data_IF_434348784913
#
_entry.id   IF_434348784913
#
_cell.length_a   1.000
_cell.length_b   1.000
_cell.length_c   1.000
_cell.angle_alpha   90.00
_cell.angle_beta   90.00
_cell.angle_gamma   90.00
#
_symmetry.space_group_name_H-M   'P 1'
#
loop_
_entity.id
_entity.type
_entity.pdbx_description
1 polymer ?
#
# COMPACT_ATOMS: atom_id res chain seq x y z
N UNK A 1 10.74 -3.64 -73.27
CA UNK A 1 9.31 -3.67 -72.91
C UNK A 1 9.43 -4.95 -71.81
N UNK A 2 9.74 -4.52 -70.94
CA UNK A 2 10.53 -5.10 -69.23
C UNK A 2 9.13 -5.74 -68.80
N UNK A 3 8.39 -7.08 -68.61
CA UNK A 3 7.41 -7.26 -67.94
C UNK A 3 8.26 -7.73 -66.59
N UNK A 4 7.61 -6.88 -65.75
CA UNK A 4 7.91 -7.49 -64.11
C UNK A 4 6.73 -8.73 -63.66
N UNK A 5 7.62 -9.43 -63.43
CA UNK A 5 6.96 -10.74 -63.09
C UNK A 5 6.57 -10.60 -61.05
N UNK A 6 5.83 -10.11 -60.75
CA UNK A 6 5.89 -10.24 -59.33
C UNK A 6 5.60 -11.66 -58.62
N UNK A 7 6.63 -11.97 -58.12
CA UNK A 7 6.55 -13.53 -58.06
C UNK A 7 5.71 -13.11 -55.76
N UNK A 8 4.54 -13.48 -55.37
CA UNK A 8 3.70 -13.36 -54.30
C UNK A 8 4.72 -14.87 -53.66
N UNK A 9 4.92 -14.67 -53.08
CA UNK A 9 5.94 -15.43 -52.04
C UNK A 9 4.61 -15.42 -50.92
N UNK A 10 3.69 -16.08 -50.96
CA UNK A 10 2.99 -16.43 -49.27
C UNK A 10 3.47 -16.93 -48.47
N UNK A 11 3.74 -16.35 -47.78
CA UNK A 11 4.68 -16.63 -45.95
C UNK A 11 3.51 -16.82 -45.32
N UNK A 12 3.71 -18.78 -45.13
CA UNK A 12 2.53 -18.87 -44.52
C UNK A 12 3.48 -18.50 -42.98
N UNK A 13 2.92 -17.94 -41.86
CA UNK A 13 3.51 -17.45 -40.74
C UNK A 13 2.57 -18.68 -39.84
N UNK A 14 3.24 -19.84 -39.63
CA UNK A 14 2.55 -20.78 -38.94
C UNK A 14 3.29 -20.12 -37.58
N UNK A 15 1.66 -19.41 -36.58
CA UNK A 15 2.04 -19.43 -35.25
C UNK A 15 2.24 -20.75 -34.57
N UNK A 16 3.76 -20.97 -34.17
CA UNK A 16 3.71 -21.82 -32.98
C UNK A 16 3.52 -21.10 -31.88
N UNK A 17 2.69 -21.56 -31.57
CA UNK A 17 2.36 -21.16 -29.69
C UNK A 17 3.00 -21.67 -29.19
N UNK A 18 4.44 -21.92 -28.86
CA UNK A 18 5.07 -22.51 -27.78
C UNK A 18 5.97 -21.13 -27.50
N UNK A 19 5.63 -20.28 -26.91
CA UNK A 19 5.94 -18.81 -26.15
C UNK A 19 5.21 -19.54 -24.81
N UNK A 20 6.33 -20.50 -24.05
CA UNK A 20 5.90 -20.79 -22.63
C UNK A 20 6.26 -18.92 -22.14
N UNK A 21 5.52 -18.33 -21.71
CA UNK A 21 6.20 -17.32 -20.78
C UNK A 21 6.61 -17.71 -19.56
N UNK A 22 8.10 -17.91 -19.72
CA UNK A 22 8.62 -18.05 -18.33
C UNK A 22 8.70 -16.51 -17.75
N UNK A 23 7.45 -15.82 -17.48
CA UNK A 23 7.06 -14.20 -16.21
C UNK A 23 7.26 -15.21 -14.88
N UNK A 24 8.66 -15.46 -14.77
CA UNK A 24 9.40 -16.03 -13.26
C UNK A 24 9.73 -15.22 -12.94
N UNK A 25 8.58 -13.60 -12.95
CA UNK A 25 9.14 -12.42 -11.83
C UNK A 25 8.23 -12.83 -10.65
N UNK A 26 8.55 -13.36 -9.96
CA UNK A 26 8.66 -14.45 -8.53
C UNK A 26 9.59 -13.58 -8.19
N UNK A 27 10.29 -12.22 -7.55
CA UNK A 27 11.17 -12.13 -6.48
C UNK A 27 11.25 -13.44 -5.94
N UNK A 28 12.61 -13.45 -5.67
CA UNK A 28 13.35 -14.20 -4.87
C UNK A 28 12.17 -13.98 -3.53
N UNK A 29 11.38 -14.63 -3.56
CA UNK A 29 10.91 -15.57 -1.91
C UNK A 29 11.88 -16.64 -1.61
N UNK A 30 12.96 -16.87 -0.95
CA UNK A 30 13.41 -17.86 -0.74
C UNK A 30 12.61 -18.65 0.13
N UNK A 31 13.01 -20.04 -0.49
CA UNK A 31 11.87 -21.09 0.37
C UNK A 31 12.17 -21.22 1.60
N UNK A 32 13.37 -20.47 2.50
CA UNK A 32 14.07 -20.85 3.49
C UNK A 32 13.36 -19.96 4.81
N UNK A 33 12.60 -19.05 4.68
CA UNK A 33 11.97 -18.67 5.78
C UNK A 33 10.94 -19.15 6.28
N UNK A 34 11.68 -19.95 7.51
CA UNK A 34 10.50 -20.53 8.70
C UNK A 34 10.60 -19.08 9.25
N UNK A 35 8.83 -18.85 8.98
CA UNK A 35 8.65 -17.75 10.08
C UNK A 35 8.14 -18.32 10.92
N UNK A 36 8.22 -17.93 12.14
CA UNK A 36 8.03 -18.40 13.42
C UNK A 36 6.15 -17.82 13.58
N UNK A 37 5.39 -18.30 14.04
CA UNK A 37 3.88 -17.99 13.97
C UNK A 37 3.92 -16.66 14.78
N UNK A 38 4.97 -16.57 15.98
CA UNK A 38 5.02 -15.43 16.29
C UNK A 38 5.70 -13.96 16.03
N UNK A 39 5.87 -14.36 14.82
CA UNK A 39 6.81 -13.17 13.37
C UNK A 39 5.79 -12.30 12.78
N UNK A 40 4.60 -13.04 12.31
CA UNK A 40 3.77 -12.28 11.87
C UNK A 40 3.22 -11.21 12.02
N UNK A 41 3.05 -11.31 13.71
CA UNK A 41 2.53 -10.16 14.64
C UNK A 41 3.30 -9.42 15.75
N UNK A 42 4.25 -9.83 15.31
CA UNK A 42 4.87 -8.95 16.33
C UNK A 42 5.73 -7.66 16.40
N UNK A 43 5.02 -6.98 16.77
CA UNK A 43 5.16 -5.12 17.01
C UNK A 43 6.28 -5.17 16.68
N UNK A 44 6.35 -3.95 15.20
CA UNK A 44 8.16 -3.58 15.14
C UNK A 44 7.91 -2.33 13.93
N UNK A 45 8.77 -2.15 13.98
CA UNK A 45 9.44 -1.38 11.92
C UNK A 45 10.26 -2.50 11.27
N UNK A 46 9.29 -2.75 10.55
CA UNK A 46 10.20 -3.79 9.39
C UNK A 46 10.88 -3.11 8.26
N UNK A 47 11.77 -3.13 7.84
CA UNK A 47 11.99 -2.19 6.63
C UNK A 47 12.19 -3.49 5.46
N UNK A 48 10.97 -3.24 4.04
CA UNK A 48 10.81 -4.37 2.95
C UNK A 48 11.82 -3.99 1.84
N UNK A 49 12.32 -2.50 1.51
CA UNK A 49 13.19 -2.62 0.58
C UNK A 49 13.65 -1.36 0.87
N UNK A 50 14.64 -0.75 0.52
CA UNK A 50 15.77 0.38 0.03
C UNK A 50 14.12 1.34 0.53
N UNK A 51 14.12 2.51 1.78
CA UNK A 51 13.39 3.76 2.13
C UNK A 51 11.86 2.88 2.43
N UNK A 52 11.73 1.90 2.05
CA UNK A 52 9.93 1.62 2.45
C UNK A 52 10.26 0.39 4.11
N UNK A 53 9.29 0.94 5.10
CA UNK A 53 9.22 0.38 5.72
C UNK A 53 8.08 0.28 6.19
N UNK A 54 7.82 -0.70 7.51
CA UNK A 54 6.38 -1.00 7.57
C UNK A 54 6.05 -1.14 8.90
N UNK A 55 5.60 -0.55 9.76
CA UNK A 55 5.07 -0.56 10.95
C UNK A 55 3.66 -1.86 11.11
N UNK A 56 3.85 -3.10 11.97
CA UNK A 56 2.94 -3.95 12.13
C UNK A 56 3.12 -3.78 13.51
N UNK A 57 1.56 -5.00 14.02
CA UNK A 57 1.09 -4.64 15.85
C UNK A 57 1.31 -3.89 15.46
N UNK A 58 1.00 -2.83 15.40
CA UNK A 58 0.96 -1.57 16.03
C UNK A 58 -1.00 -1.19 16.67
N UNK A 59 -2.05 -1.42 15.51
CA UNK A 59 -2.95 -1.49 15.38
C UNK A 59 -3.75 -2.37 13.83
N UNK A 60 -5.06 -2.52 14.27
CA UNK A 60 -5.80 -3.36 12.36
C UNK A 60 -5.19 -3.04 11.96
N UNK A 61 -5.09 -1.87 11.30
CA UNK A 61 -4.08 -1.66 9.91
C UNK A 61 -2.73 -1.32 9.95
N UNK A 62 -1.86 -2.04 9.26
CA UNK A 62 -0.50 -1.27 9.21
C UNK A 62 -0.61 0.03 8.62
N UNK A 63 0.70 0.21 8.84
CA UNK A 63 1.21 1.97 8.56
C UNK A 63 2.60 1.70 7.51
N UNK A 64 2.80 2.55 6.59
CA UNK A 64 3.98 2.31 6.06
C UNK A 64 4.54 3.77 5.39
N UNK A 65 6.07 4.03 5.79
CA UNK A 65 6.45 4.55 5.26
C UNK A 65 7.41 4.91 4.23
N UNK A 66 7.17 5.68 3.35
CA UNK A 66 8.34 6.03 2.07
C UNK A 66 8.79 6.84 2.50
N UNK A 67 10.10 6.46 2.57
CA UNK A 67 11.78 7.87 2.61
C UNK A 67 12.06 8.55 1.51
N UNK A 68 11.61 9.79 0.87
CA UNK A 68 11.95 10.33 -0.03
C UNK A 68 13.02 10.87 -0.16
N UNK A 69 13.25 11.78 -1.05
CA UNK A 69 14.44 12.80 -0.79
C UNK A 69 14.14 14.12 -0.08
N UNK A 70 13.30 14.53 0.20
CA UNK A 70 12.65 15.99 0.64
C UNK A 70 12.05 15.24 1.85
N UNK A 71 11.04 14.64 2.04
CA UNK A 71 10.13 14.03 2.61
C UNK A 71 9.35 13.07 2.70
N UNK A 72 8.88 12.54 3.83
CA UNK A 72 8.15 11.35 4.05
C UNK A 72 6.61 11.36 3.29
N UNK A 73 6.58 9.96 2.66
CA UNK A 73 5.00 9.79 2.25
C UNK A 73 4.58 8.68 3.29
N UNK A 74 3.43 8.53 3.97
CA UNK A 74 3.16 7.83 5.18
C UNK A 74 1.72 7.15 4.16
N UNK A 75 1.46 6.11 4.19
CA UNK A 75 0.18 4.84 3.60
C UNK A 75 -0.64 4.45 4.68
N UNK A 76 -1.40 4.87 4.65
CA UNK A 76 -2.47 4.68 6.19
C UNK A 76 -2.08 4.84 7.46
N UNK A 77 -2.95 5.04 8.22
CA UNK A 77 -2.58 5.51 9.76
C UNK A 77 -3.03 4.92 10.80
N UNK A 78 -3.79 4.13 10.37
CA UNK A 78 -4.00 2.86 11.64
C UNK A 78 -5.33 3.52 12.08
N UNK A 79 -6.05 3.22 12.91
CA UNK A 79 -7.38 3.16 13.44
C UNK A 79 -7.51 4.62 14.65
N UNK A 80 -6.39 4.61 15.12
CA UNK A 80 -6.41 5.64 16.36
C UNK A 80 -5.45 6.39 16.39
N UNK A 81 -5.58 7.83 16.74
CA UNK A 81 -4.56 8.84 16.71
C UNK A 81 -3.29 8.76 17.42
N UNK A 82 -3.31 8.18 18.64
CA UNK A 82 -2.29 7.45 19.58
C UNK A 82 -1.54 6.65 19.03
N UNK A 83 -2.04 5.59 18.23
CA UNK A 83 -1.67 4.82 17.64
C UNK A 83 -0.55 4.97 16.80
N UNK A 84 -1.28 6.20 15.64
CA UNK A 84 -0.82 6.59 14.41
C UNK A 84 0.51 8.15 15.14
N UNK A 85 1.00 8.15 16.47
CA UNK A 85 1.42 9.20 17.09
C UNK A 85 2.65 8.06 17.38
N UNK A 86 2.03 7.07 17.76
CA UNK A 86 3.06 5.90 18.55
C UNK A 86 3.90 5.68 17.13
N UNK A 87 3.61 5.07 16.07
CA UNK A 87 4.16 5.02 14.88
C UNK A 87 4.80 5.97 14.16
N UNK A 88 4.85 6.88 14.31
CA UNK A 88 5.45 8.33 13.70
C UNK A 88 6.64 8.40 14.76
N UNK A 89 6.28 8.17 15.82
CA UNK A 89 7.62 8.78 16.62
C UNK A 89 9.25 7.40 16.07
N UNK A 90 8.15 6.15 16.23
CA UNK A 90 8.99 5.37 15.38
C UNK A 90 9.89 5.57 13.90
N UNK A 91 8.77 6.04 12.92
CA UNK A 91 9.17 6.61 11.88
C UNK A 91 10.31 7.70 11.88
N UNK A 92 9.95 8.85 12.60
CA UNK A 92 10.91 9.85 12.86
C UNK A 92 12.52 9.28 13.72
N UNK A 93 12.42 8.38 13.84
CA UNK A 93 13.95 7.57 14.03
C UNK A 93 14.63 6.94 13.21
N UNK A 94 13.91 7.00 11.98
CA UNK A 94 14.50 6.31 10.49
C UNK A 94 14.96 7.72 9.90
N UNK A 95 13.62 8.57 9.45
CA UNK A 95 13.84 9.71 8.98
C UNK A 95 13.32 10.85 9.69
N UNK A 96 13.82 11.38 9.83
CA UNK A 96 13.64 12.92 10.39
C UNK A 96 12.82 14.41 9.46
N UNK A 97 12.84 13.89 8.14
CA UNK A 97 11.99 14.21 6.87
C UNK A 97 10.85 14.83 7.44
N UNK A 98 10.44 15.86 7.17
CA UNK A 98 8.58 16.60 7.27
C UNK A 98 7.83 15.25 6.46
N UNK A 99 6.55 15.07 7.01
CA UNK A 99 5.61 14.21 6.55
C UNK A 99 5.26 14.81 5.41
N UNK A 100 5.57 14.62 4.37
CA UNK A 100 4.89 15.73 3.11
C UNK A 100 3.46 14.84 2.39
N UNK A 101 3.34 13.57 2.43
CA UNK A 101 1.80 13.37 2.44
C UNK A 101 1.69 11.88 2.84
N UNK A 102 0.19 11.79 2.90
CA UNK A 102 -0.56 10.68 4.17
C UNK A 102 -1.50 10.06 2.56
N UNK A 103 -1.35 9.11 2.22
CA UNK A 103 -2.45 8.02 1.10
C UNK A 103 -2.60 7.14 1.51
N UNK A 104 -4.35 7.71 1.66
CA UNK A 104 -5.15 6.39 2.30
C UNK A 104 -5.58 5.71 0.84
N UNK A 105 -5.23 3.98 1.51
CA UNK A 105 -5.63 3.18 0.16
C UNK A 105 -6.82 2.75 0.09
N UNK A 106 -7.96 2.91 1.25
CA UNK A 106 -8.95 2.92 0.90
C UNK A 106 -9.86 3.70 2.10
N UNK A 107 -11.01 3.34 2.32
CA UNK A 107 -12.14 4.45 3.06
C UNK A 107 -12.27 4.07 4.81
N UNK A 108 -11.97 2.41 5.11
CA UNK A 108 -12.00 1.59 6.08
C UNK A 108 -11.30 2.65 7.12
N UNK A 109 -12.29 2.49 8.23
CA UNK A 109 -11.79 3.32 9.72
C UNK A 109 -10.18 3.20 10.22
N UNK A 110 -9.68 2.25 10.07
CA UNK A 110 -8.73 1.54 10.43
C UNK A 110 -7.13 2.37 9.74
N UNK A 111 -7.67 2.84 8.51
CA UNK A 111 -6.37 3.28 7.70
C UNK A 111 -6.74 4.95 7.73
N UNK A 112 -7.43 5.43 7.89
CA UNK A 112 -6.83 7.06 8.08
C UNK A 112 -7.59 7.54 9.03
N UNK A 113 -7.73 7.12 10.42
CA UNK A 113 -8.45 7.68 11.45
C UNK A 113 -7.52 7.85 12.31
N UNK A 114 -6.02 7.21 12.29
CA UNK A 114 -5.07 7.67 13.05
C UNK A 114 -3.93 8.99 12.52
N UNK A 115 -4.62 9.70 11.35
CA UNK A 115 -3.75 10.63 10.53
C UNK A 115 -2.99 11.66 11.21
N UNK A 116 -4.41 11.74 12.87
CA UNK A 116 -3.54 13.19 13.32
C UNK A 116 -2.23 12.92 13.89
N UNK A 117 -2.05 11.59 14.35
CA UNK A 117 -0.46 11.46 14.77
C UNK A 117 0.54 11.47 14.43
N UNK A 118 0.38 11.76 12.54
CA UNK A 118 1.03 12.04 11.37
C UNK A 118 0.94 13.14 10.54
N UNK A 119 0.17 14.21 10.78
CA UNK A 119 -0.05 15.61 10.73
C UNK A 119 1.27 16.32 11.09
N UNK A 120 1.52 17.24 10.01
CA UNK A 120 2.65 18.08 10.07
C UNK A 120 1.84 19.49 9.48
N UNK A 121 2.47 20.56 9.09
CA UNK A 121 1.75 22.16 9.00
C UNK A 121 1.62 22.21 7.52
N UNK A 122 2.47 21.55 6.80
CA UNK A 122 2.33 21.53 5.43
C UNK A 122 1.91 19.62 4.59
N UNK A 123 1.82 18.99 5.86
CA UNK A 123 1.41 17.66 4.97
C UNK A 123 -0.14 17.58 4.17
N UNK A 124 0.05 16.78 3.35
CA UNK A 124 -1.17 16.59 2.05
C UNK A 124 -1.70 15.23 2.22
N UNK A 125 -3.06 15.43 2.06
CA UNK A 125 -3.33 14.07 2.00
C UNK A 125 -3.92 13.78 0.70
N UNK A 126 -3.93 12.23 0.11
CA UNK A 126 -4.35 11.99 -0.88
C UNK A 126 -5.27 10.77 -0.90
N UNK A 127 -6.41 10.68 -1.88
CA UNK A 127 -7.44 9.16 -1.67
C UNK A 127 -7.64 9.29 -3.27
N UNK A 128 -8.60 8.33 -3.45
CA UNK A 128 -8.99 7.92 -4.51
C UNK A 128 -10.12 8.68 -4.54
N UNK A 129 -10.52 9.11 -5.42
CA UNK A 129 -11.79 9.48 -5.93
C UNK A 129 -13.10 9.12 -5.33
N UNK A 130 -13.38 8.11 -4.84
CA UNK A 130 -14.51 7.43 -4.64
C UNK A 130 -14.32 7.51 -2.90
N UNK A 131 -12.99 7.98 -2.15
CA UNK A 131 -13.35 7.63 -0.40
C UNK A 131 -14.38 8.32 -0.19
N UNK A 132 -14.77 9.35 -0.73
CA UNK A 132 -15.67 10.05 0.64
C UNK A 132 -17.18 9.14 0.29
N UNK A 133 -17.28 8.36 -0.82
CA UNK A 133 -18.47 8.03 -1.15
C UNK A 133 -18.50 6.65 -0.54
N UNK A 134 -17.14 6.43 0.11
CA UNK A 134 -17.29 4.86 0.94
C UNK A 134 -17.04 4.99 2.29
N UNK A 135 -16.24 6.38 2.42
CA UNK A 135 -16.72 7.16 3.99
C UNK A 135 -17.77 7.21 4.51
N UNK A 136 -18.94 7.68 3.67
CA UNK A 136 -20.52 7.78 4.08
C UNK A 136 -21.29 6.87 3.95
N UNK A 137 -21.00 5.83 3.03
CA UNK A 137 -21.66 4.50 2.69
C UNK A 137 -21.70 3.90 4.24
N UNK A 138 -20.18 3.69 4.85
CA UNK A 138 -19.81 2.76 5.97
C UNK A 138 -20.84 3.73 7.25
N UNK A 139 -19.99 4.61 7.25
CA UNK A 139 -20.55 5.13 8.57
C UNK A 139 -22.14 5.09 8.68
N UNK A 140 -22.72 5.31 7.44
CA UNK A 140 -24.31 4.85 7.43
C UNK A 140 -25.15 3.45 7.88
N UNK A 141 -24.09 2.39 7.17
CA UNK A 141 -24.35 1.01 7.38
C UNK A 141 -23.92 0.52 8.92
N UNK A 142 -22.65 0.87 9.36
CA UNK A 142 -22.41 0.49 10.58
C UNK A 142 -23.04 1.34 11.77
N UNK A 143 -22.92 2.38 11.43
CA UNK A 143 -23.84 3.22 13.03
C UNK A 143 -24.81 2.65 13.42
N UNK A 144 -25.92 1.95 13.20
CA UNK A 144 -27.08 1.24 13.85
C UNK A 144 -26.76 0.19 14.30
N UNK A 145 -25.45 -0.56 13.65
CA UNK A 145 -25.05 -2.27 14.30
C UNK A 145 -24.40 -1.71 15.49
N UNK A 146 -23.30 -0.84 15.36
CA UNK A 146 -22.93 0.01 16.40
C UNK A 146 -23.58 0.30 17.75
N UNK A 147 -24.63 1.07 17.35
CA UNK A 147 -25.84 1.71 18.20
C UNK A 147 -26.32 0.49 19.19
N UNK A 148 -26.82 -0.81 18.42
CA UNK A 148 -27.55 -1.99 18.54
C UNK A 148 -26.78 -2.32 20.09
N UNK A 149 -25.11 -2.37 19.71
CA UNK A 149 -24.25 -2.99 20.39
C UNK A 149 -23.71 -2.49 21.61
N UNK A 150 -24.31 -1.11 22.13
CA UNK A 150 -23.84 -0.31 23.33
C UNK A 150 -22.55 0.23 22.35
N UNK A 151 -21.62 0.22 21.19
CA UNK A 151 -20.83 1.25 21.28
C UNK A 151 -21.16 2.49 20.99
N UNK A 152 -20.59 4.13 21.67
CA UNK A 152 -20.73 4.90 21.11
C UNK A 152 -19.98 5.56 20.27
#
# INVERSE_FOLDING_TARGET
MKILLYLLLAITISCNDNTQSNTDNSAPFSEDIHVDDDFYFKKGIYQVVDNVYVAIGYGLANSVLIVGETGNIIIDTTEDPELGKQINQEFKKISNLPNEAIIYTHSHVDHWRGAPGFYEDNTKVYAHATFQKGFFDQNNLLRPILTERGMK
#
